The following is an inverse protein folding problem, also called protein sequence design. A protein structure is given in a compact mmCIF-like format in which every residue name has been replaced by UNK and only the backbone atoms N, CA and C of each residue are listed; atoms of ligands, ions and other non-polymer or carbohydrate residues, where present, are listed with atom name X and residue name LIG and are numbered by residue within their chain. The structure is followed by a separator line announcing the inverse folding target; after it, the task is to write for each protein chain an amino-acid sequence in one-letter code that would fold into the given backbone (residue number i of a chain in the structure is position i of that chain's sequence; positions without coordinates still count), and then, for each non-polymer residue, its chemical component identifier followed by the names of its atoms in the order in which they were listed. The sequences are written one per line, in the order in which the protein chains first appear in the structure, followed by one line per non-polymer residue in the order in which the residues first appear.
data_IF_841360835003
#
_entry.id   IF_841360835003
#
_cell.length_a   1.000
_cell.length_b   1.000
_cell.length_c   1.000
_cell.angle_alpha   90.00
_cell.angle_beta   90.00
_cell.angle_gamma   90.00
#
_symmetry.space_group_name_H-M   'P 1'
#
loop_
_entity.id
_entity.type
_entity.pdbx_description
1 polymer ?
#
# COMPACT_ATOMS: atom_id res chain seq x y z
N UNK A 1 17.23 -5.72 20.52
CA UNK A 1 16.76 -4.50 20.01
C UNK A 1 15.30 -5.59 19.07
N UNK A 2 14.73 -4.86 19.70
CA UNK A 2 13.42 -5.00 18.46
C UNK A 2 13.68 -4.25 17.17
N UNK A 3 13.53 -4.97 16.14
CA UNK A 3 14.01 -3.84 14.49
C UNK A 3 12.26 -3.67 14.66
N UNK A 4 12.27 -2.18 14.36
CA UNK A 4 10.76 -1.65 13.46
C UNK A 4 10.45 -2.50 12.48
N UNK A 5 9.20 -2.51 12.22
CA UNK A 5 9.06 -3.38 10.78
C UNK A 5 7.70 -1.98 10.26
N UNK A 6 8.35 -1.86 9.10
CA UNK A 6 7.53 -1.34 7.79
C UNK A 6 6.46 -1.99 6.61
N UNK A 7 6.00 -1.21 6.13
CA UNK A 7 5.49 -1.14 4.98
C UNK A 7 5.00 0.05 4.36
N UNK A 8 4.99 0.03 3.27
CA UNK A 8 4.69 0.84 2.19
C UNK A 8 3.30 0.45 1.20
N UNK A 9 2.44 2.06 1.44
CA UNK A 9 0.86 2.14 1.70
C UNK A 9 1.13 2.84 0.41
N UNK A 10 -0.24 1.91 -0.81
CA UNK A 10 -0.17 3.35 -1.94
C UNK A 10 -1.86 3.42 -1.63
N UNK A 11 -2.26 4.82 -1.98
CA UNK A 11 -3.39 5.13 -1.72
C UNK A 11 -4.39 4.90 -3.08
N UNK A 12 -5.66 5.13 -3.31
CA UNK A 12 -6.53 5.25 -4.47
C UNK A 12 -6.56 6.99 -5.04
N UNK A 13 -5.90 7.44 -4.22
CA UNK A 13 -5.36 9.41 -4.66
C UNK A 13 -3.90 9.59 -4.87
N UNK A 14 -3.36 8.29 -5.14
CA UNK A 14 -2.03 8.37 -5.58
C UNK A 14 -0.51 9.31 -4.29
N UNK A 15 -0.98 8.76 -3.35
CA UNK A 15 0.01 9.16 -2.35
C UNK A 15 1.00 7.81 -2.05
N UNK A 16 1.84 7.73 -1.44
CA UNK A 16 3.06 6.70 -0.77
C UNK A 16 2.91 6.91 0.57
N UNK A 17 2.76 5.85 0.91
CA UNK A 17 3.00 6.36 2.73
C UNK A 17 3.62 5.42 3.37
N UNK A 18 4.66 5.56 3.96
CA UNK A 18 5.57 4.65 4.91
C UNK A 18 4.49 4.57 6.32
N UNK A 19 4.04 3.31 6.58
CA UNK A 19 3.78 3.03 7.79
C UNK A 19 4.67 2.28 9.01
N UNK A 20 5.00 2.67 10.06
CA UNK A 20 5.03 1.82 11.47
C UNK A 20 4.16 0.79 11.80
N UNK A 21 5.12 -0.52 11.62
CA UNK A 21 4.19 -1.46 12.40
C UNK A 21 4.46 -1.89 13.65
N UNK A 22 4.01 -1.73 14.62
CA UNK A 22 4.46 -2.93 15.79
C UNK A 22 3.58 -4.20 15.70
N UNK A 23 3.05 -4.58 14.97
CA UNK A 23 2.28 -5.91 14.81
C UNK A 23 3.44 -7.04 14.45
N UNK A 24 3.67 -8.40 14.65
CA UNK A 24 4.01 -9.36 13.97
C UNK A 24 3.75 -9.27 13.12
N UNK A 25 4.81 -10.35 12.22
CA UNK A 25 4.53 -10.71 10.68
C UNK A 25 3.25 -11.60 10.88
N UNK A 26 2.80 -12.73 12.04
CA UNK A 26 1.65 -13.29 11.84
C UNK A 26 0.29 -12.65 11.68
N UNK A 27 0.19 -11.39 12.02
CA UNK A 27 -0.69 -10.39 11.95
C UNK A 27 -1.03 -9.54 10.72
N UNK A 28 -0.14 -9.76 9.67
CA UNK A 28 -0.07 -9.11 8.57
C UNK A 28 -1.37 -9.16 7.65
N UNK A 29 -2.41 -10.11 8.05
CA UNK A 29 -3.64 -9.79 7.17
C UNK A 29 -4.15 -9.49 7.66
N UNK A 30 -4.77 -9.47 9.31
CA UNK A 30 -5.38 -8.13 9.92
C UNK A 30 -4.98 -6.84 9.84
N UNK A 31 -3.64 -6.24 9.97
CA UNK A 31 -3.31 -5.37 9.71
C UNK A 31 -3.42 -4.41 8.23
N UNK A 32 -3.56 -5.36 7.60
CA UNK A 32 -4.06 -5.17 5.61
C UNK A 32 -5.75 -5.34 5.68
N UNK A 33 -5.95 -5.80 6.57
CA UNK A 33 -7.85 -5.45 6.27
C UNK A 33 -7.70 -4.01 6.82
N UNK A 34 -7.41 -3.74 7.98
CA UNK A 34 -7.70 -2.59 8.68
C UNK A 34 -7.15 -1.39 7.55
N UNK A 35 -6.04 -1.20 7.05
CA UNK A 35 -5.16 -0.32 6.60
C UNK A 35 -5.63 -0.50 5.44
N UNK A 36 -6.34 -1.63 4.79
CA UNK A 36 -6.83 -1.31 3.11
C UNK A 36 -8.27 -0.84 3.60
N UNK A 37 -9.10 -1.23 4.70
CA UNK A 37 -10.75 -1.00 4.89
C UNK A 37 -11.45 -2.24 4.05
N UNK A 38 -10.92 -3.32 4.27
CA UNK A 38 -11.38 -4.43 3.18
C UNK A 38 -11.61 -5.52 4.01
N UNK A 39 -12.36 -6.69 4.37
CA UNK A 39 -12.39 -7.87 4.41
C UNK A 39 -11.52 -8.90 3.47
N UNK A 40 -11.40 -8.93 2.79
CA UNK A 40 -11.11 -10.24 1.92
C UNK A 40 -9.76 -9.45 1.19
N UNK A 41 -8.43 -10.42 1.35
CA UNK A 41 -7.29 -9.77 0.94
C UNK A 41 -6.52 -10.43 -0.24
N UNK A 42 -6.59 -10.31 -1.23
CA UNK A 42 -5.80 -10.91 -2.04
C UNK A 42 -4.25 -10.87 -2.38
N UNK A 43 -3.62 -11.62 -2.80
CA UNK A 43 -1.90 -10.88 -2.58
C UNK A 43 -1.51 -11.35 -4.13
N UNK A 44 -1.17 -10.16 -4.82
CA UNK A 44 -1.14 -10.46 -6.20
C UNK A 44 0.65 -9.94 -6.14
N UNK A 45 1.08 -11.15 -6.57
CA UNK A 45 2.93 -10.74 -7.05
C UNK A 45 3.00 -9.74 -8.53
N UNK A 46 4.12 -8.89 -8.00
CA UNK A 46 4.39 -7.57 -8.76
C UNK A 46 5.95 -8.02 -9.37
N UNK A 47 6.05 -7.82 -10.66
CA UNK A 47 7.39 -7.83 -11.05
C UNK A 47 8.98 -7.16 -10.47
N UNK A 48 9.17 -7.23 -9.70
CA UNK A 48 10.00 -6.27 -8.76
C UNK A 48 11.64 -6.87 -9.78
N UNK A 49 12.76 -5.80 -9.18
CA UNK A 49 13.75 -6.27 -9.69
C UNK A 49 14.30 -6.99 -9.09
N UNK A 50 15.25 -8.23 -9.67
CA UNK A 50 15.69 -9.08 -8.88
C UNK A 50 16.16 -9.44 -7.25
N UNK A 51 15.57 -10.08 -6.78
CA UNK A 51 15.56 -10.69 -5.27
C UNK A 51 14.66 -10.11 -4.62
N UNK A 52 13.95 -9.08 -4.93
CA UNK A 52 12.95 -8.53 -4.00
C UNK A 52 11.70 -9.17 -3.54
N UNK A 53 11.01 -9.76 -3.89
CA UNK A 53 9.96 -11.02 -3.74
C UNK A 53 8.60 -10.39 -3.03
N UNK A 54 8.30 -8.84 -3.51
CA UNK A 54 7.32 -8.14 -3.24
C UNK A 54 6.33 -8.55 -3.79
N UNK A 55 5.25 -8.22 -2.75
CA UNK A 55 3.82 -8.58 -3.29
C UNK A 55 3.27 -7.36 -2.82
N UNK A 56 2.07 -7.23 -3.81
CA UNK A 56 0.69 -6.54 -3.27
C UNK A 56 -0.46 -6.92 -2.29
N UNK A 57 -0.82 -6.61 -1.37
CA UNK A 57 -2.15 -6.85 -0.77
C UNK A 57 -3.02 -5.82 -0.96
N UNK A 58 -3.98 -5.97 -1.51
CA UNK A 58 -5.26 -5.37 -2.21
C UNK A 58 -6.73 -6.06 -1.68
N UNK A 59 -7.69 -5.75 -1.63
CA UNK A 59 -8.90 -5.69 -1.90
C UNK A 59 -9.76 -6.72 -2.70
N UNK A 60 -9.74 -7.79 -2.31
CA UNK A 60 -10.20 -8.82 -3.31
C UNK A 60 -11.64 -8.03 -4.11
N UNK A 61 -12.46 -7.35 -3.02
CA UNK A 61 -14.02 -7.03 -4.06
C UNK A 61 -13.53 -5.78 -3.81
N UNK A 62 -12.49 -5.41 -4.23
CA UNK A 62 -12.35 -3.58 -4.44
C UNK A 62 -13.12 -3.26 -6.30
N UNK A 63 -13.15 -3.63 -7.33
CA UNK A 63 -13.82 -3.42 -8.08
C UNK A 63 -15.35 -3.46 -8.13
N UNK A 64 -16.37 -4.81 -7.22
CA UNK A 64 -17.25 -4.81 -6.76
C UNK A 64 -17.92 -3.30 -6.01
N UNK A 65 -17.42 -2.97 -4.81
CA UNK A 65 -17.90 -2.06 -4.14
C UNK A 65 -18.36 -0.87 -5.04
N UNK A 66 -19.42 -0.87 -4.53
CA UNK A 66 -20.69 0.44 -5.39
C UNK A 66 -19.75 1.81 -4.99
N UNK A 67 -19.79 2.84 -6.19
CA UNK A 67 -19.41 4.12 -6.01
C UNK A 67 -18.05 4.54 -5.53
N UNK A 68 -17.11 2.84 -5.61
CA UNK A 68 -15.10 3.39 -5.72
C UNK A 68 -15.14 2.93 -7.23
N UNK A 69 -15.11 4.14 -7.59
CA UNK A 69 -14.28 3.63 -9.33
C UNK A 69 -12.91 4.29 -9.16
N UNK A 70 -12.06 4.36 -7.80
CA UNK A 70 -10.98 5.07 -7.96
C UNK A 70 -9.37 3.76 -8.17
N UNK A 71 -8.77 3.93 -8.71
CA UNK A 71 -7.80 3.48 -9.45
C UNK A 71 -6.50 3.48 -8.67
N UNK A 72 -6.00 2.56 -8.43
CA UNK A 72 -4.50 2.58 -7.55
C UNK A 72 -3.85 2.38 -8.83
N UNK A 73 -3.03 3.83 -9.61
CA UNK A 73 -2.08 4.23 -10.50
C UNK A 73 -0.89 3.24 -10.25
N UNK A 74 -0.38 3.43 -9.05
CA UNK A 74 1.17 2.72 -8.84
C UNK A 74 1.17 1.51 -8.44
N UNK A 75 -0.02 1.13 -7.72
CA UNK A 75 -0.45 -0.38 -7.44
C UNK A 75 -0.90 -1.14 -9.13
N UNK A 76 -1.83 -0.93 -9.96
CA UNK A 76 -1.81 -0.77 -11.25
C UNK A 76 -1.05 -1.02 -12.21
N UNK A 77 0.34 -0.03 -12.27
CA UNK A 77 1.58 -0.12 -13.16
C UNK A 77 2.08 -1.28 -12.46
N UNK A 78 2.72 -1.46 -11.47
CA UNK A 78 3.01 -2.48 -10.57
C UNK A 78 2.48 -3.67 -10.90
N UNK A 79 1.42 -4.02 -10.86
CA UNK A 79 0.70 -5.29 -11.20
C UNK A 79 0.88 -5.59 -13.23
N UNK A 80 1.28 -4.50 -14.05
CA UNK A 80 0.94 -4.68 -15.37
C UNK A 80 -0.16 -4.63 -15.68
N UNK A 81 -1.19 -4.08 -15.44
CA UNK A 81 -2.51 -3.59 -15.03
C UNK A 81 -2.80 -3.22 -16.82
N UNK A 82 -2.05 -2.94 -17.71
CA UNK A 82 -2.44 -2.44 -18.85
C UNK A 82 -1.99 -3.52 -19.96
N UNK A 83 -1.89 -4.85 -19.34
CA UNK A 83 -1.47 -6.16 -20.01
C UNK A 83 -2.25 -7.12 -19.69
N UNK A 84 -2.70 -6.78 -18.25
CA UNK A 84 -4.08 -7.69 -17.74
C UNK A 84 -5.14 -7.36 -18.05
N UNK A 85 -5.76 -6.24 -18.47
CA UNK A 85 -6.65 -6.23 -18.48
C UNK A 85 -7.25 -5.24 -17.07
N UNK A 86 -7.18 -5.40 -16.29
CA UNK A 86 -7.90 -5.15 -14.53
C UNK A 86 -6.54 -4.20 -13.94
N UNK A 87 -7.53 -2.81 -13.89
CA UNK A 87 -6.97 -2.27 -12.87
C UNK A 87 -6.99 -2.53 -11.63
N UNK A 88 -5.95 -2.07 -10.54
CA UNK A 88 -6.23 -2.40 -8.86
C UNK A 88 -7.07 -0.90 -7.89
N UNK A 89 -7.99 -1.42 -7.76
CA UNK A 89 -8.72 -0.30 -7.05
C UNK A 89 -8.69 -0.64 -5.77
N UNK A 90 -8.54 0.77 -4.89
CA UNK A 90 -8.61 1.51 -3.60
C UNK A 90 -6.69 1.28 -3.68
N UNK A 91 -6.91 0.66 -1.68
CA UNK A 91 -5.44 1.36 -1.18
C UNK A 91 -4.93 -0.38 -1.49
N UNK A 92 -3.56 -0.23 -1.86
CA UNK A 92 -2.81 -1.63 -1.94
C UNK A 92 -1.70 -1.45 -0.33
N UNK A 93 -1.08 -2.25 -0.25
CA UNK A 93 -0.15 -2.23 1.06
C UNK A 93 1.03 -3.34 0.42
N UNK A 94 2.20 -3.14 0.46
CA UNK A 94 3.52 -4.12 -0.05
C UNK A 94 4.16 -4.41 1.25
N UNK A 95 4.00 -5.62 1.17
CA UNK A 95 4.77 -6.66 1.85
C UNK A 95 6.03 -7.48 0.89
N UNK A 96 6.81 -8.35 1.73
CA UNK A 96 7.86 -9.18 1.31
C UNK A 96 7.68 -10.70 1.23
N UNK A 97 7.69 -11.11 0.47
CA UNK A 97 7.27 -12.98 0.42
C UNK A 97 9.12 -13.45 1.04
N UNK A 98 8.44 -14.45 2.06
CA UNK A 98 9.74 -14.76 2.73
C UNK A 98 9.31 -16.62 2.56
N UNK A 99 9.45 -17.20 2.02
CA UNK A 99 9.23 -18.73 0.86
C UNK A 99 7.68 -18.81 1.13
N UNK A 100 7.29 -19.13 1.93
CA UNK A 100 5.34 -19.21 2.07
C UNK A 100 4.88 -18.57 2.99
N UNK A 101 5.61 -17.44 3.71
CA UNK A 101 5.18 -16.76 4.89
C UNK A 101 5.46 -15.23 3.86
N UNK A 102 4.65 -13.96 4.44
CA UNK A 102 4.57 -13.06 4.31
C UNK A 102 5.54 -12.22 5.76
N UNK A 103 6.09 -11.35 5.17
CA UNK A 103 7.06 -10.52 6.27
C UNK A 103 7.17 -9.01 5.84
N UNK A 104 6.98 -8.18 7.00
CA UNK A 104 6.83 -6.96 6.76
C UNK A 104 8.61 -6.40 6.11
N UNK A 105 8.49 -5.00 6.19
CA UNK A 105 9.56 -4.48 5.80
C UNK A 105 10.10 -3.70 6.40
N UNK A 106 11.85 -3.95 6.28
CA UNK A 106 13.15 -3.27 7.37
C UNK A 106 12.64 -1.78 7.33
N UNK A 107 13.06 -0.79 7.80
CA UNK A 107 12.91 0.51 7.53
C UNK A 107 13.63 1.18 6.53
N UNK A 108 15.24 0.74 6.42
CA UNK A 108 15.98 0.82 5.05
C UNK A 108 15.19 0.60 3.81
N UNK A 109 14.28 -1.11 3.93
CA UNK A 109 13.92 -1.46 2.51
C UNK A 109 12.48 -0.55 2.03
N UNK A 110 11.98 0.02 3.71
CA UNK A 110 10.43 0.65 3.22
C UNK A 110 10.69 2.07 2.45
N UNK A 111 11.75 2.99 2.80
CA UNK A 111 12.46 3.63 2.30
C UNK A 111 12.59 3.60 1.29
N UNK A 112 13.67 2.79 0.80
CA UNK A 112 14.02 2.52 -0.69
C UNK A 112 13.14 2.44 -1.45
N UNK A 113 11.52 1.51 -1.01
CA UNK A 113 10.51 1.54 -2.02
C UNK A 113 9.77 2.44 -1.96
N UNK A 114 9.62 3.40 -0.92
CA UNK A 114 8.69 3.95 -0.75
C UNK A 114 9.66 5.51 -2.29
N UNK A 115 10.71 5.63 -2.12
CA UNK A 115 11.36 6.44 -2.91
C UNK A 115 11.28 6.06 -4.61
N UNK A 116 11.00 4.54 -4.68
CA UNK A 116 11.30 4.17 -5.72
C UNK A 116 9.71 4.13 -6.41
N UNK A 117 8.45 4.20 -5.74
CA UNK A 117 7.20 4.50 -6.11
C UNK A 117 6.80 5.86 -6.22
N UNK A 118 7.15 6.37 -5.57
CA UNK A 118 7.32 8.15 -5.37
C UNK A 118 8.16 8.94 -6.93
N UNK A 119 9.03 8.15 -7.69
CA UNK A 119 9.80 8.09 -8.53
C UNK A 119 8.97 7.87 -9.92
N UNK A 120 7.90 6.68 -9.73
CA UNK A 120 7.67 6.00 -11.04
C UNK A 120 6.13 6.98 -11.13
N UNK A 121 5.72 7.65 -9.81
CA UNK A 121 4.35 7.72 -9.02
C UNK A 121 3.53 8.45 -10.86
N UNK A 122 4.11 9.26 -11.28
CA UNK A 122 3.65 10.69 -12.08
C UNK A 122 3.44 9.51 -13.28
N UNK A 123 4.60 8.83 -13.85
CA UNK A 123 4.73 7.42 -14.98
C UNK A 123 3.49 6.89 -14.87
N UNK A 124 3.09 6.40 -13.61
CA UNK A 124 2.03 5.32 -13.55
C UNK A 124 0.50 5.83 -13.79
N UNK A 125 0.81 7.12 -13.26
CA UNK A 125 -0.19 8.09 -13.47
C UNK A 125 -0.97 8.39 -14.88
N UNK A 126 -0.18 8.76 -15.96
CA UNK A 126 0.27 8.90 -17.28
C UNK A 126 -0.50 7.84 -18.02
N UNK A 127 0.28 6.91 -17.40
CA UNK A 127 -0.14 5.37 -18.32
C UNK A 127 -1.08 5.01 -18.14
N UNK A 128 -2.04 4.70 -16.67
CA UNK A 128 -3.24 4.00 -16.08
C UNK A 128 -4.54 5.33 -16.84
N UNK A 129 -3.98 6.52 -16.70
CA UNK A 129 -4.85 7.65 -17.63
C UNK A 129 -5.38 7.46 -19.02
N UNK A 130 -4.02 7.04 -19.94
CA UNK A 130 -4.60 7.09 -21.36
C UNK A 130 -5.00 5.30 -21.47
N UNK A 131 -4.23 4.11 -20.60
CA UNK A 131 -5.24 2.52 -20.59
C UNK A 131 -6.56 2.63 -20.66
N UNK A 132 -7.10 3.17 -19.32
CA UNK A 132 -8.27 3.08 -19.05
C UNK A 132 -9.82 4.08 -19.32
N UNK A 133 -8.70 5.47 -20.18
CA UNK A 133 -9.21 6.29 -20.40
C UNK A 133 -9.72 6.80 -19.25
N UNK A 134 -8.57 7.24 -18.49
CA UNK A 134 -9.84 7.89 -16.89
C UNK A 134 -9.47 8.95 -16.56
N UNK A 135 -10.09 10.01 -15.33
CA UNK A 135 -8.94 10.45 -14.68
C UNK A 135 -8.30 10.15 -13.19
N UNK A 136 -7.45 10.29 -13.24
CA UNK A 136 -7.37 9.23 -11.69
C UNK A 136 -7.44 10.62 -10.68
N UNK A 137 -7.60 10.36 -9.13
CA UNK A 137 -7.39 11.06 -8.32
C UNK A 137 -6.25 11.27 -7.52
N UNK A 138 -6.08 12.63 -8.03
CA UNK A 138 -4.65 12.88 -7.65
C UNK A 138 -4.58 13.63 -6.15
N UNK A 139 -4.11 13.35 -5.06
CA UNK A 139 -3.89 14.48 -3.80
C UNK A 139 -2.82 14.99 -4.01
N UNK A 140 -2.90 16.33 -4.03
CA UNK A 140 -1.49 17.04 -4.53
C UNK A 140 -0.59 17.19 -3.18
N UNK A 141 0.39 17.55 -3.20
CA UNK A 141 1.49 17.11 -2.00
C UNK A 141 2.31 15.57 -1.72
N UNK A 142 2.72 14.76 -2.39
CA UNK A 142 3.45 13.69 -2.37
C UNK A 142 5.04 14.03 -2.44
N UNK A 143 5.66 14.72 -1.53
CA UNK A 143 6.85 15.40 -1.30
C UNK A 143 7.61 14.15 -0.45
N UNK A 144 8.57 13.78 -0.08
CA UNK A 144 9.73 13.10 0.22
C UNK A 144 9.22 13.20 2.03
N UNK A 145 9.22 15.11 2.48
CA UNK A 145 8.96 15.59 3.15
C UNK A 145 7.77 15.37 4.09
N UNK A 146 6.53 15.18 3.08
CA UNK A 146 4.99 15.32 3.15
C UNK A 146 4.73 13.95 3.44
N UNK A 147 5.72 12.67 2.73
CA UNK A 147 5.34 11.60 3.32
C UNK A 147 5.97 11.30 5.02
N UNK A 148 7.21 11.69 5.20
CA UNK A 148 7.93 11.45 6.32
C UNK A 148 6.47 12.17 7.63
N UNK A 149 5.88 12.91 7.03
CA UNK A 149 4.36 13.85 7.93
C UNK A 149 3.61 13.13 8.25
N UNK A 150 3.13 12.60 6.96
CA UNK A 150 2.36 11.50 6.67
C UNK A 150 2.30 10.31 7.84
N UNK A 151 3.82 10.00 7.51
CA UNK A 151 4.14 8.41 8.64
C UNK A 151 3.85 8.37 9.86
N UNK A 152 4.30 9.62 10.59
CA UNK A 152 4.73 9.90 11.88
C UNK A 152 3.34 10.35 12.22
N UNK A 153 2.25 11.13 11.24
CA UNK A 153 0.88 11.07 11.74
C UNK A 153 0.32 9.47 11.99
N UNK A 154 0.44 9.09 11.02
CA UNK A 154 -0.50 7.34 10.56
C UNK A 154 0.19 6.27 12.22
N UNK A 155 1.37 6.67 12.29
CA UNK A 155 2.48 6.29 13.93
C UNK A 155 1.47 5.97 14.75
N UNK A 156 1.03 7.68 15.07
CA UNK A 156 0.35 8.20 16.26
C UNK A 156 -1.02 7.56 16.30
N UNK A 157 -1.50 8.31 15.15
CA UNK A 157 -2.94 7.80 15.21
C UNK A 157 -3.18 6.23 15.66
N UNK A 158 -2.31 5.01 15.14
CA UNK A 158 -2.39 3.89 15.28
C UNK A 158 -2.25 3.26 16.73
N UNK A 159 -1.35 4.39 17.32
CA UNK A 159 -1.13 3.77 18.61
C UNK A 159 -2.53 4.21 19.93
N UNK A 160 -2.96 5.37 19.38
CA UNK A 160 -4.47 6.05 20.47
C UNK A 160 -5.15 5.01 19.89
N UNK A 161 -6.49 4.16 19.25
CA UNK A 161 -6.87 3.90 19.40
C UNK A 161 -7.04 2.49 19.99
N UNK A 162 -6.43 1.42 20.06
CA UNK A 162 -6.11 0.51 21.08
C UNK A 162 -6.06 0.48 21.85
N UNK A 163 -5.72 1.10 22.31
CA UNK A 163 -5.37 1.78 24.39
C UNK A 163 -6.38 1.99 24.77
N UNK A 164 -7.57 2.60 24.12
CA UNK A 164 -9.19 3.17 24.49
C UNK A 164 -10.15 2.50 23.96
N UNK A 165 -10.24 1.78 23.59
CA UNK A 165 -11.10 0.54 23.11
C UNK A 165 -11.43 -0.80 23.87
N UNK A 166 -10.14 -0.99 24.80
CA UNK A 166 -10.03 -2.41 25.51
C UNK A 166 -10.29 -1.57 26.90
N UNK A 167 -10.24 -0.65 27.36
CA UNK A 167 -10.54 0.09 28.51
C UNK A 167 -12.56 0.46 28.84
N UNK A 168 -12.70 0.68 27.89
CA UNK A 168 -13.94 1.23 28.22
C UNK A 168 -15.10 -0.21 28.04
N UNK A 169 -14.22 -1.55 27.67
CA UNK A 169 -15.02 -2.63 27.48
C UNK A 169 -14.96 -3.60 29.25
#
# INVERSE_FOLDING_TARGET
MNEQNYTVVLTDTQEVKLLECDEPDSEIFEMARDVIGCEWIEIVEIKSRENDQLVLLIDEEGKLKPGVAFINCIASHLYESEKHGDPIIGTAMIVKKDGEDLRLLTETEARELAGRMLFIREASIESMAKTFSLQPRVRKKTEISSLEKIFEKASKDRRQPCGKQEMER
#
